data_IF_295960908033
#
_entry.id   IF_295960908033
#
_cell.length_a   1.000
_cell.length_b   1.000
_cell.length_c   1.000
_cell.angle_alpha   90.00
_cell.angle_beta   90.00
_cell.angle_gamma   90.00
#
_symmetry.space_group_name_H-M   'P 1'
#
loop_
_entity.id
_entity.type
_entity.pdbx_description
1 polymer ?
#
# COMPACT_ATOMS: atom_id res chain seq x y z
N UNK A 1 14.51 36.00 41.18
CA UNK A 1 13.88 37.09 40.65
C UNK A 1 14.06 38.39 41.49
N UNK A 2 15.14 38.38 42.74
CA UNK A 2 15.58 38.83 44.15
C UNK A 2 16.60 39.99 43.66
N UNK A 3 17.53 39.30 42.60
CA UNK A 3 18.91 39.57 41.99
C UNK A 3 18.49 41.08 40.94
N UNK A 4 17.15 41.24 40.50
CA UNK A 4 16.96 42.06 39.59
C UNK A 4 16.45 43.38 39.94
N UNK A 5 15.89 43.13 40.98
CA UNK A 5 15.52 44.20 41.81
C UNK A 5 16.49 44.78 42.55
N UNK A 6 17.49 44.47 43.17
CA UNK A 6 18.86 44.66 43.60
C UNK A 6 19.28 45.71 42.40
N UNK A 7 19.76 45.10 41.00
CA UNK A 7 20.43 45.53 39.97
C UNK A 7 19.71 47.05 39.77
N UNK A 8 18.35 47.21 40.00
CA UNK A 8 18.05 48.27 39.48
C UNK A 8 17.76 49.69 40.36
N UNK A 9 17.57 48.93 41.87
CA UNK A 9 18.11 49.80 43.23
C UNK A 9 19.66 50.29 43.27
N UNK A 10 20.57 49.66 42.69
CA UNK A 10 21.88 49.81 42.94
C UNK A 10 21.98 51.36 41.77
N UNK A 11 21.41 51.06 40.56
CA UNK A 11 21.86 52.02 39.32
C UNK A 11 20.72 52.65 39.16
N UNK A 12 19.80 53.14 40.01
CA UNK A 12 19.50 54.40 40.51
C UNK A 12 19.84 54.60 41.68
N UNK A 13 20.77 54.60 42.57
CA UNK A 13 21.27 55.03 43.77
C UNK A 13 22.91 55.76 42.97
N UNK A 14 23.13 55.25 41.85
CA UNK A 14 24.49 55.56 40.95
C UNK A 14 23.71 57.33 40.16
N UNK A 15 23.16 56.72 39.70
CA UNK A 15 22.11 58.32 38.95
C UNK A 15 21.84 59.47 40.01
N UNK A 16 21.55 58.69 41.00
CA UNK A 16 21.34 59.37 42.36
C UNK A 16 22.06 60.26 42.97
N UNK A 17 23.54 60.03 42.68
CA UNK A 17 24.82 60.94 43.77
C UNK A 17 24.87 62.02 42.95
N UNK A 18 24.89 62.82 41.86
CA UNK A 18 25.47 64.12 41.33
C UNK A 18 24.41 64.87 41.16
N UNK A 19 23.15 65.19 41.70
CA UNK A 19 22.04 65.90 41.40
C UNK A 19 21.47 66.59 42.52
N UNK A 20 22.02 66.61 43.61
CA UNK A 20 21.12 67.70 44.85
C UNK A 20 21.95 69.06 45.52
N UNK A 21 23.32 69.85 44.48
CA UNK A 21 23.72 70.87 44.85
C UNK A 21 24.07 71.60 43.77
N UNK A 22 23.52 72.46 44.10
CA UNK A 22 23.13 74.28 43.21
C UNK A 22 21.40 74.33 42.83
N UNK A 23 20.47 74.53 43.83
CA UNK A 23 19.27 75.34 43.24
C UNK A 23 19.21 76.61 44.77
N UNK A 24 20.26 77.25 45.12
CA UNK A 24 20.44 78.07 46.39
C UNK A 24 21.33 79.25 46.06
N UNK A 25 21.20 79.86 45.10
CA UNK A 25 21.59 81.69 45.05
C UNK A 25 21.29 81.95 43.43
N UNK A 26 19.78 82.93 42.77
CA UNK A 26 20.10 83.95 42.96
C UNK A 26 18.76 84.30 42.39
N UNK A 27 18.14 85.48 43.44
CA UNK A 27 17.27 86.48 43.45
C UNK A 27 17.28 87.64 42.92
N UNK A 28 16.78 88.39 42.15
CA UNK A 28 16.54 89.88 41.75
C UNK A 28 16.93 89.69 39.91
N UNK A 29 15.80 89.59 39.43
CA UNK A 29 15.10 90.44 38.25
C UNK A 29 16.14 90.99 36.82
N UNK A 30 15.71 90.80 35.77
CA UNK A 30 14.15 90.56 35.25
C UNK A 30 13.74 89.40 34.32
N UNK A 31 12.82 88.74 34.73
CA UNK A 31 12.23 87.80 34.44
C UNK A 31 11.40 87.71 32.96
N UNK A 32 12.10 88.39 32.25
CA UNK A 32 11.26 88.64 30.77
C UNK A 32 12.53 88.02 29.47
N UNK A 33 13.09 88.36 29.55
CA UNK A 33 14.72 87.91 28.00
C UNK A 33 14.89 86.65 28.17
N UNK A 34 15.59 86.11 29.79
CA UNK A 34 15.85 84.87 29.63
C UNK A 34 15.11 84.28 29.04
N UNK A 35 13.78 83.57 29.88
CA UNK A 35 12.66 82.77 29.13
C UNK A 35 12.47 83.02 27.71
N UNK A 36 12.62 83.66 27.22
CA UNK A 36 12.58 84.06 25.34
C UNK A 36 13.37 83.04 24.73
N UNK A 37 15.21 83.16 25.32
CA UNK A 37 16.53 82.71 24.39
C UNK A 37 16.51 81.07 24.45
N UNK A 38 16.18 80.77 26.34
CA UNK A 38 16.33 79.51 26.71
C UNK A 38 14.91 78.69 26.12
N UNK A 39 13.57 79.53 26.26
CA UNK A 39 12.70 78.56 25.41
C UNK A 39 12.72 78.34 24.37
N UNK A 40 13.76 78.82 22.87
CA UNK A 40 14.02 78.35 21.68
C UNK A 40 14.80 77.58 21.62
N UNK A 41 16.15 77.97 22.32
CA UNK A 41 17.03 76.57 22.43
C UNK A 41 16.73 75.35 23.22
N UNK A 42 16.26 75.60 24.35
CA UNK A 42 15.36 73.88 24.63
C UNK A 42 13.28 72.78 23.90
N UNK A 43 13.09 74.22 22.83
CA UNK A 43 12.21 73.49 22.31
C UNK A 43 12.90 72.97 20.87
N UNK A 44 14.04 74.03 20.26
CA UNK A 44 14.47 72.94 19.39
C UNK A 44 15.58 71.84 19.45
N UNK A 45 16.30 71.58 20.63
CA UNK A 45 16.62 70.68 21.25
C UNK A 45 15.49 69.80 21.39
N UNK A 46 14.52 69.71 21.74
CA UNK A 46 13.22 68.70 21.87
C UNK A 46 12.45 68.27 20.77
N UNK A 47 12.48 69.19 20.15
CA UNK A 47 12.39 69.09 18.61
C UNK A 47 13.22 68.11 18.08
N UNK A 48 14.46 68.38 17.85
CA UNK A 48 15.55 67.83 17.41
C UNK A 48 15.54 66.23 17.72
N UNK A 49 15.59 66.27 19.40
CA UNK A 49 15.09 64.79 20.60
C UNK A 49 13.87 64.02 19.24
N UNK A 50 12.90 64.68 19.80
CA UNK A 50 11.58 64.10 19.19
C UNK A 50 11.85 63.25 17.60
N UNK A 51 12.44 64.40 17.03
CA UNK A 51 12.87 63.86 15.69
C UNK A 51 13.77 62.54 15.60
N UNK A 52 14.34 62.25 15.78
CA UNK A 52 15.42 61.18 16.16
C UNK A 52 15.43 60.04 17.11
N UNK A 53 14.10 60.50 18.17
CA UNK A 53 13.42 59.12 18.12
C UNK A 53 12.30 58.72 17.44
N UNK A 54 11.69 59.35 16.90
CA UNK A 54 10.53 58.69 15.79
C UNK A 54 11.35 58.70 14.63
N UNK A 55 12.66 58.86 14.12
CA UNK A 55 13.37 58.28 13.13
C UNK A 55 14.02 56.62 13.56
N UNK A 56 14.32 56.56 14.96
CA UNK A 56 14.74 55.00 15.43
C UNK A 56 13.51 54.42 15.44
N UNK A 57 12.20 54.53 15.74
CA UNK A 57 11.20 54.05 16.17
C UNK A 57 10.51 53.44 14.63
N UNK A 58 11.05 54.30 13.14
CA UNK A 58 10.77 53.91 11.99
C UNK A 58 12.39 52.81 12.01
N UNK A 59 13.03 52.71 12.36
CA UNK A 59 13.75 52.07 11.89
C UNK A 59 13.88 50.50 12.51
N UNK A 60 13.45 50.63 13.81
CA UNK A 60 13.32 49.30 15.14
C UNK A 60 12.05 48.77 14.29
N UNK A 61 10.84 49.49 13.46
CA UNK A 61 9.74 48.61 13.46
C UNK A 61 10.30 48.49 11.48
N UNK A 62 11.12 49.25 10.85
CA UNK A 62 11.23 48.29 10.06
C UNK A 62 12.67 47.15 9.35
N UNK A 63 13.52 47.29 10.73
CA UNK A 63 13.69 46.08 10.84
C UNK A 63 13.30 44.58 11.58
N UNK A 64 11.90 44.81 12.51
CA UNK A 64 10.73 43.61 12.86
C UNK A 64 9.66 43.37 11.45
N UNK A 65 9.75 44.58 10.71
CA UNK A 65 8.78 43.91 9.59
C UNK A 65 9.32 42.85 8.69
N UNK A 66 10.61 43.50 9.05
CA UNK A 66 11.82 42.87 7.73
C UNK A 66 12.00 41.06 8.19
N UNK A 67 12.40 41.73 9.86
CA UNK A 67 12.51 39.84 10.36
C UNK A 67 11.41 39.81 10.18
N UNK A 68 10.30 40.01 10.61
CA UNK A 68 8.71 39.03 10.53
C UNK A 68 8.74 38.19 9.03
N UNK A 69 9.28 39.37 7.89
CA UNK A 69 9.00 38.56 6.53
C UNK A 69 9.90 37.51 6.50
N UNK A 70 10.83 37.33 6.33
CA UNK A 70 11.89 36.77 6.80
C UNK A 70 11.81 35.23 7.11
N UNK A 71 11.06 35.50 8.71
CA UNK A 71 10.71 34.23 9.59
C UNK A 71 9.14 33.83 8.98
N UNK A 72 8.19 34.18 8.29
CA UNK A 72 7.46 34.18 7.43
C UNK A 72 7.60 33.41 6.20
N UNK A 73 8.97 33.90 5.25
CA UNK A 73 9.03 33.30 4.07
C UNK A 73 9.86 31.98 4.29
N UNK A 74 10.75 31.88 5.64
CA UNK A 74 11.21 30.28 5.92
C UNK A 74 10.34 29.22 6.30
N UNK A 75 9.32 30.02 7.25
CA UNK A 75 8.10 28.52 7.29
C UNK A 75 7.42 28.87 6.35
N UNK A 76 6.67 29.45 5.32
CA UNK A 76 6.53 29.14 3.65
C UNK A 76 7.41 28.12 3.45
N UNK A 77 7.99 28.31 3.02
CA UNK A 77 9.22 27.57 2.89
C UNK A 77 9.51 26.08 2.97
N UNK A 78 9.34 25.68 4.07
CA UNK A 78 9.26 24.61 4.96
C UNK A 78 8.17 24.18 4.79
N UNK A 79 6.70 24.36 4.91
CA UNK A 79 5.86 24.13 4.61
C UNK A 79 5.27 23.75 3.03
N UNK A 80 6.04 24.11 2.02
CA UNK A 80 5.52 23.81 1.03
C UNK A 80 6.54 22.28 0.69
N UNK A 81 7.64 22.53 1.32
CA UNK A 81 8.75 21.40 1.55
C UNK A 81 8.09 20.28 1.98
N UNK A 82 7.21 20.03 3.55
CA UNK A 82 6.42 19.29 3.82
C UNK A 82 5.52 18.86 3.08
N UNK A 83 4.46 19.44 2.24
CA UNK A 83 4.23 19.62 1.39
C UNK A 83 4.35 18.28 0.33
N UNK A 84 5.21 18.40 -0.16
CA UNK A 84 5.94 18.16 -1.42
C UNK A 84 5.93 16.76 -0.95
N UNK A 85 6.77 16.55 0.59
CA UNK A 85 7.38 15.08 1.06
C UNK A 85 5.95 14.02 0.95
N UNK A 86 4.78 15.03 2.01
CA UNK A 86 3.95 14.20 2.11
C UNK A 86 3.13 13.73 0.80
N UNK A 87 2.84 14.46 0.05
CA UNK A 87 2.37 14.38 -1.52
C UNK A 87 3.29 13.24 -2.64
N UNK A 88 4.52 12.86 -2.48
CA UNK A 88 5.08 12.15 -2.96
C UNK A 88 5.32 10.77 -2.02
N UNK A 89 4.73 10.79 -0.74
CA UNK A 89 5.05 9.42 0.36
C UNK A 89 3.61 9.18 0.02
N UNK A 90 2.11 9.78 -0.23
CA UNK A 90 1.27 9.58 -0.76
C UNK A 90 1.18 8.83 -2.02
N UNK A 91 1.42 9.57 -2.95
CA UNK A 91 1.74 8.84 -4.19
C UNK A 91 2.35 7.47 -4.16
N UNK A 92 3.47 6.91 -3.74
CA UNK A 92 4.01 5.86 -3.38
C UNK A 92 3.29 4.85 -2.39
N UNK A 93 2.56 5.41 -1.64
CA UNK A 93 1.99 4.51 -1.06
C UNK A 93 0.54 4.17 -1.52
N UNK A 94 -0.09 4.85 -2.67
CA UNK A 94 -0.96 4.22 -3.02
C UNK A 94 -0.81 3.70 -4.58
N UNK A 95 0.73 3.56 -5.18
CA UNK A 95 1.03 2.58 -5.94
C UNK A 95 1.51 1.32 -5.37
N UNK A 96 1.72 1.18 -4.18
CA UNK A 96 2.10 0.23 -3.28
C UNK A 96 1.21 -0.56 -3.17
N UNK A 97 -0.04 -0.15 -2.38
CA UNK A 97 -1.09 -0.55 -2.49
C UNK A 97 -2.07 -1.10 -3.48
N UNK A 98 -1.47 -0.42 -4.90
CA UNK A 98 -2.48 -0.55 -6.01
C UNK A 98 -1.77 -2.08 -6.94
N UNK A 99 -0.18 -2.04 -6.54
CA UNK A 99 0.47 -3.38 -7.00
C UNK A 99 0.44 -4.73 -5.90
N UNK A 100 0.21 -4.45 -4.81
CA UNK A 100 -0.31 -5.29 -3.77
C UNK A 100 -1.90 -6.23 -3.92
N UNK A 101 -2.32 -4.96 -4.09
CA UNK A 101 -3.96 -5.52 -4.94
C UNK A 101 -3.80 -6.64 -6.16
N UNK A 102 -3.13 -5.83 -7.19
CA UNK A 102 -3.60 -6.68 -8.57
C UNK A 102 -2.31 -7.99 -8.41
N UNK A 103 -1.69 -8.32 -7.74
CA UNK A 103 -0.90 -9.26 -7.26
C UNK A 103 -1.85 -10.06 -6.58
N UNK A 104 -2.04 -10.08 -5.81
CA UNK A 104 -3.10 -10.67 -4.59
C UNK A 104 -4.21 -11.28 -5.61
N UNK A 105 -5.12 -10.56 -6.64
CA UNK A 105 -6.10 -10.96 -7.93
C UNK A 105 -5.40 -12.04 -8.53
N UNK A 106 -4.25 -11.38 -8.86
CA UNK A 106 -3.69 -12.56 -9.77
C UNK A 106 -3.22 -13.92 -9.76
N UNK A 107 -2.84 -13.67 -8.19
CA UNK A 107 -2.40 -14.95 -7.49
C UNK A 107 -3.42 -16.02 -7.24
N UNK A 108 -4.81 -15.38 -6.80
CA UNK A 108 -5.90 -15.99 -6.35
C UNK A 108 -6.49 -16.07 -7.57
N UNK A 109 -6.70 -15.41 -8.62
CA UNK A 109 -7.31 -16.12 -9.77
C UNK A 109 -6.92 -17.04 -10.69
N UNK A 110 -5.39 -17.19 -10.50
CA UNK A 110 -4.23 -18.56 -11.18
C UNK A 110 -4.51 -19.50 -10.31
N UNK A 111 -4.83 -19.75 -8.65
CA UNK A 111 -4.79 -20.53 -7.93
C UNK A 111 -6.53 -20.78 -7.81
N UNK A 112 -7.32 -20.55 -8.34
CA UNK A 112 -8.84 -20.85 -8.41
C UNK A 112 -9.20 -21.63 -9.43
N UNK A 113 -7.99 -21.13 -10.83
CA UNK A 113 -8.57 -22.15 -11.91
C UNK A 113 -7.69 -23.51 -11.70
N UNK A 114 -6.30 -23.47 -10.88
CA UNK A 114 -5.44 -24.81 -10.95
C UNK A 114 -6.22 -25.94 -9.82
N UNK A 115 -7.17 -25.44 -8.91
CA UNK A 115 -7.91 -25.79 -7.92
C UNK A 115 -8.95 -26.83 -8.20
N UNK A 116 -9.74 -25.93 -9.32
CA UNK A 116 -10.53 -26.44 -9.71
C UNK A 116 -10.27 -27.47 -10.92
N UNK A 117 -9.39 -27.16 -11.70
CA UNK A 117 -8.69 -28.21 -12.60
C UNK A 117 -8.45 -29.17 -12.03
N UNK A 118 -7.35 -29.45 -10.82
CA UNK A 118 -7.27 -30.29 -10.17
C UNK A 118 -8.15 -31.22 -9.07
N UNK A 119 -9.21 -30.70 -8.87
CA UNK A 119 -10.53 -31.36 -8.49
C UNK A 119 -11.18 -31.96 -9.23
N UNK A 120 -12.10 -31.27 -10.89
CA UNK A 120 -11.98 -31.99 -11.71
C UNK A 120 -11.67 -32.96 -12.39
N UNK A 121 -10.01 -33.16 -12.54
CA UNK A 121 -9.19 -34.36 -12.72
C UNK A 121 -9.25 -35.50 -11.21
N UNK A 122 -9.50 -35.05 -10.66
CA UNK A 122 -9.03 -36.38 -9.33
C UNK A 122 -10.03 -36.99 -9.17
N UNK A 123 -11.90 -35.83 -9.31
CA UNK A 123 -13.01 -36.52 -9.10
C UNK A 123 -13.26 -37.38 -10.71
N UNK A 124 -13.07 -36.62 -11.70
CA UNK A 124 -13.40 -37.34 -12.94
C UNK A 124 -14.70 -37.99 -13.28
N UNK A 125 -15.56 -37.94 -12.42
CA UNK A 125 -17.19 -37.54 -12.55
C UNK A 125 -17.54 -37.02 -14.53
N UNK A 126 -18.11 -38.43 -15.07
CA UNK A 126 -17.89 -38.07 -16.35
C UNK A 126 -19.26 -38.77 -16.61
N UNK A 127 -20.32 -38.05 -17.17
CA UNK A 127 -21.62 -38.37 -17.72
C UNK A 127 -21.42 -38.29 -19.65
N UNK A 128 -21.75 -39.55 -19.73
CA UNK A 128 -21.97 -39.59 -21.40
C UNK A 128 -23.51 -40.39 -22.08
N UNK A 129 -23.46 -40.37 -22.62
CA UNK A 129 -25.04 -41.74 -23.27
C UNK A 129 -23.81 -42.48 -23.43
N UNK A 130 -24.66 -44.22 -23.22
CA UNK A 130 -23.67 -45.12 -24.06
C UNK A 130 -23.42 -45.24 -25.22
N UNK A 131 -22.28 -44.79 -25.66
CA UNK A 131 -22.03 -44.99 -27.06
C UNK A 131 -21.43 -45.97 -27.93
N UNK A 132 -21.83 -47.59 -27.15
CA UNK A 132 -21.26 -48.62 -27.17
C UNK A 132 -23.03 -49.26 -27.61
N UNK A 133 -24.18 -48.59 -27.03
CA UNK A 133 -25.64 -48.58 -27.72
C UNK A 133 -25.79 -47.96 -29.03
N UNK A 134 -24.80 -46.51 -29.13
CA UNK A 134 -25.44 -45.69 -30.33
C UNK A 134 -25.47 -45.99 -31.62
N UNK A 135 -26.34 -45.49 -32.61
CA UNK A 135 -25.72 -46.06 -33.94
C UNK A 135 -24.49 -45.12 -34.39
N UNK A 136 -23.77 -46.16 -35.89
CA UNK A 136 -22.68 -45.15 -35.82
C UNK A 136 -22.68 -43.91 -35.89
N UNK A 137 -23.56 -43.25 -36.92
CA UNK A 137 -23.79 -42.02 -37.17
C UNK A 137 -24.32 -41.21 -36.07
N UNK A 138 -24.90 -41.46 -35.14
CA UNK A 138 -25.28 -40.94 -33.48
C UNK A 138 -24.31 -40.83 -33.11
N UNK A 139 -23.19 -41.98 -32.71
CA UNK A 139 -21.92 -41.18 -32.49
C UNK A 139 -21.09 -40.64 -32.83
N UNK A 140 -20.75 -40.59 -34.29
CA UNK A 140 -20.09 -39.36 -34.79
C UNK A 140 -20.94 -37.98 -34.69
N UNK A 141 -21.97 -37.93 -35.23
CA UNK A 141 -22.44 -36.58 -34.56
C UNK A 141 -22.08 -36.17 -32.84
N UNK A 142 -22.56 -36.73 -32.20
CA UNK A 142 -22.43 -36.73 -30.52
C UNK A 142 -20.45 -36.23 -30.93
N UNK A 143 -19.33 -36.94 -31.04
CA UNK A 143 -18.16 -36.67 -31.13
C UNK A 143 -17.84 -35.38 -31.34
N UNK A 144 -18.59 -35.32 -32.48
CA UNK A 144 -18.61 -33.70 -33.38
C UNK A 144 -19.24 -32.85 -32.55
N UNK A 145 -19.90 -32.86 -31.74
CA UNK A 145 -19.93 -31.92 -30.83
C UNK A 145 -19.24 -31.46 -29.38
N UNK A 146 -17.89 -32.45 -29.49
CA UNK A 146 -17.10 -32.55 -28.82
C UNK A 146 -15.79 -31.72 -29.11
N UNK A 147 -15.07 -30.80 -28.32
CA UNK A 147 -13.48 -30.15 -28.62
C UNK A 147 -12.84 -31.55 -28.57
N UNK A 148 -12.81 -32.45 -28.90
CA UNK A 148 -11.92 -33.89 -29.19
C UNK A 148 -10.93 -33.60 -30.64
N UNK A 149 -10.21 -33.78 -30.24
CA UNK A 149 -9.22 -33.72 -31.85
C UNK A 149 -9.62 -35.17 -32.75
N UNK A 150 -9.86 -34.84 -33.98
CA UNK A 150 -10.16 -35.83 -34.93
C UNK A 150 -9.15 -37.08 -34.66
N UNK A 151 -8.05 -36.54 -34.33
CA UNK A 151 -7.27 -38.36 -33.94
C UNK A 151 -8.28 -39.05 -32.78
N UNK A 152 -8.48 -38.26 -31.59
CA UNK A 152 -8.95 -39.29 -30.36
C UNK A 152 -10.45 -39.34 -31.29
N UNK A 153 -11.52 -38.49 -31.81
CA UNK A 153 -12.48 -38.95 -32.16
C UNK A 153 -12.33 -40.49 -33.16
N UNK A 154 -11.63 -40.40 -33.71
CA UNK A 154 -11.24 -41.57 -34.16
C UNK A 154 -11.14 -42.92 -33.70
N UNK A 155 -9.70 -42.97 -32.74
CA UNK A 155 -9.72 -43.35 -31.86
C UNK A 155 -10.97 -44.14 -31.09
N UNK A 156 -11.50 -44.21 -30.75
CA UNK A 156 -13.48 -43.86 -30.08
C UNK A 156 -13.83 -44.52 -31.07
N UNK A 157 -14.34 -43.79 -32.13
CA UNK A 157 -14.81 -44.99 -33.12
C UNK A 157 -14.72 -46.41 -33.05
N UNK A 158 -13.57 -46.28 -33.37
CA UNK A 158 -12.35 -47.53 -34.07
C UNK A 158 -12.42 -48.65 -32.41
N UNK A 159 -12.42 -48.02 -31.01
CA UNK A 159 -12.57 -48.89 -30.16
C UNK A 159 -13.73 -49.69 -30.03
N UNK A 160 -13.29 -51.25 -29.58
CA UNK A 160 -14.07 -52.25 -29.22
C UNK A 160 -15.24 -51.69 -28.15
N UNK A 161 -14.79 -50.85 -27.23
CA UNK A 161 -15.71 -50.35 -25.77
C UNK A 161 -15.45 -48.87 -25.97
N UNK A 162 -16.39 -48.36 -26.80
CA UNK A 162 -16.21 -47.23 -27.35
C UNK A 162 -16.55 -46.22 -26.02
N UNK A 163 -17.35 -46.47 -24.78
CA UNK A 163 -17.15 -45.75 -23.45
C UNK A 163 -16.16 -46.04 -22.31
N UNK A 164 -15.29 -46.94 -22.87
CA UNK A 164 -13.98 -46.92 -22.27
C UNK A 164 -13.18 -46.11 -22.56
N UNK A 165 -13.46 -46.12 -24.17
CA UNK A 165 -12.30 -45.27 -24.73
C UNK A 165 -12.61 -43.73 -25.00
N UNK A 166 -13.71 -43.35 -24.48
CA UNK A 166 -13.76 -41.84 -24.42
C UNK A 166 -14.06 -41.20 -23.62
N UNK A 167 -14.08 -42.53 -21.92
CA UNK A 167 -13.49 -41.94 -20.28
C UNK A 167 -12.41 -41.39 -20.40
N UNK A 168 -11.41 -42.49 -21.29
CA UNK A 168 -9.33 -42.78 -21.03
C UNK A 168 -9.40 -41.63 -21.57
N UNK A 169 -9.64 -40.94 -22.94
CA UNK A 169 -9.65 -39.69 -23.29
C UNK A 169 -9.72 -38.19 -22.50
N UNK A 170 -10.80 -38.59 -22.39
CA UNK A 170 -11.40 -36.95 -21.02
C UNK A 170 -10.85 -37.20 -19.98
N UNK A 171 -10.35 -37.99 -19.65
CA UNK A 171 -9.54 -38.47 -18.36
C UNK A 171 -7.97 -37.79 -18.07
N UNK A 172 -7.23 -38.06 -19.24
CA UNK A 172 -6.27 -37.95 -19.87
C UNK A 172 -6.41 -36.21 -20.32
N UNK A 173 -7.18 -35.66 -20.51
CA UNK A 173 -6.86 -34.54 -21.12
C UNK A 173 -7.47 -33.37 -19.96
N UNK A 174 -8.19 -33.99 -18.91
CA UNK A 174 -8.24 -33.10 -17.55
C UNK A 174 -7.26 -33.11 -16.75
N UNK A 175 -5.96 -34.29 -16.60
CA UNK A 175 -4.50 -34.33 -16.01
C UNK A 175 -3.68 -33.54 -16.76
N UNK A 176 -3.88 -33.31 -18.31
CA UNK A 176 -3.42 -32.30 -18.85
C UNK A 176 -3.69 -30.52 -18.99
N UNK A 177 -4.71 -30.85 -18.91
CA UNK A 177 -5.34 -29.65 -18.06
C UNK A 177 -5.08 -28.72 -16.38
N UNK A 178 -5.41 -29.66 -15.92
CA UNK A 178 -4.60 -29.82 -14.18
C UNK A 178 -3.09 -29.36 -13.96
N UNK A 179 -2.13 -30.17 -14.63
CA UNK A 179 -1.00 -29.85 -14.85
C UNK A 179 -0.75 -28.37 -15.61
N UNK A 180 -1.26 -27.86 -16.64
CA UNK A 180 -1.01 -26.33 -17.26
C UNK A 180 -1.81 -25.40 -16.35
N UNK A 181 -2.55 -25.60 -15.61
CA UNK A 181 -3.20 -24.83 -14.54
C UNK A 181 -2.60 -25.04 -13.21
N UNK A 182 -1.78 -25.92 -12.68
CA UNK A 182 -0.97 -25.86 -11.75
C UNK A 182 0.34 -25.14 -11.72
N UNK A 183 1.01 -26.00 -13.51
CA UNK A 183 2.64 -24.88 -13.80
C UNK A 183 2.11 -23.19 -13.66
N UNK A 184 1.13 -22.56 -14.46
CA UNK A 184 0.59 -21.25 -14.62
C UNK A 184 0.33 -20.90 -13.11
N UNK A 185 -0.46 -21.26 -12.33
CA UNK A 185 -0.54 -20.83 -10.95
C UNK A 185 1.18 -20.91 -10.20
N UNK A 186 2.26 -21.80 -10.60
CA UNK A 186 3.05 -21.46 -9.41
C UNK A 186 4.18 -20.09 -10.39
N UNK A 187 3.75 -20.62 -11.74
CA UNK A 187 4.57 -19.14 -12.32
C UNK A 187 3.95 -17.84 -11.60
N UNK A 188 2.48 -18.00 -11.46
CA UNK A 188 1.75 -16.48 -11.10
C UNK A 188 2.42 -16.05 -9.84
N UNK A 189 2.96 -17.32 -8.88
CA UNK A 189 2.89 -17.04 -7.72
C UNK A 189 4.27 -16.38 -7.32
N UNK A 190 5.47 -17.04 -8.47
CA UNK A 190 6.58 -16.63 -8.18
C UNK A 190 6.91 -15.30 -8.44
N UNK A 191 5.96 -14.32 -9.87
CA UNK A 191 6.15 -13.68 -10.15
C UNK A 191 5.62 -12.71 -9.23
N UNK A 192 4.72 -13.05 -8.44
CA UNK A 192 3.85 -11.79 -7.57
C UNK A 192 4.22 -11.86 -6.32
N UNK A 193 4.96 -12.85 -5.66
CA UNK A 193 5.60 -13.36 -4.27
C UNK A 193 6.53 -11.74 -3.56
N UNK A 194 6.74 -10.89 -4.06
CA UNK A 194 7.34 -9.56 -3.31
C UNK A 194 6.25 -8.61 -3.35
N UNK A 195 4.57 -9.04 -3.82
CA UNK A 195 3.51 -8.10 -3.42
C UNK A 195 2.63 -8.94 -2.52
N UNK A 196 2.76 -10.03 -2.32
CA UNK A 196 2.32 -11.04 -1.47
C UNK A 196 2.67 -10.81 -0.14
N UNK A 197 1.96 -11.13 0.74
CA UNK A 197 2.80 -11.74 2.22
C UNK A 197 3.02 -12.99 2.28
N UNK A 198 4.04 -13.44 2.73
CA UNK A 198 4.95 -14.69 2.87
C UNK A 198 3.89 -15.68 3.51
N UNK A 199 2.99 -15.65 4.49
CA UNK A 199 1.62 -17.00 5.20
C UNK A 199 0.78 -16.74 3.64
N UNK A 200 0.19 -16.17 3.06
CA UNK A 200 -0.40 -16.28 1.93
C UNK A 200 0.55 -16.99 0.85
N UNK A 201 1.31 -16.49 0.36
CA UNK A 201 1.99 -17.14 -0.63
C UNK A 201 2.53 -18.74 -0.16
N UNK A 202 3.13 -19.22 0.88
CA UNK A 202 3.07 -20.32 1.40
C UNK A 202 2.09 -21.47 1.87
N UNK A 203 0.64 -20.47 1.99
CA UNK A 203 -0.91 -21.65 2.20
C UNK A 203 -0.94 -21.61 0.87
N UNK A 204 -0.98 -20.49 -0.55
CA UNK A 204 -1.37 -21.41 -1.36
C UNK A 204 -0.10 -21.97 -2.24
N UNK A 205 1.08 -21.80 -1.47
CA UNK A 205 2.01 -22.93 -2.17
C UNK A 205 1.61 -24.68 -1.92
N UNK A 206 1.29 -24.74 -0.41
CA UNK A 206 1.36 -25.87 0.10
C UNK A 206 0.16 -26.34 -0.58
N UNK A 207 -1.33 -25.62 -0.60
CA UNK A 207 -2.46 -26.26 -1.53
C UNK A 207 -1.91 -27.11 -2.85
N UNK A 208 -1.55 -26.04 -3.34
CA UNK A 208 -1.44 -26.30 -5.09
C UNK A 208 0.13 -27.53 -4.88
N UNK A 209 0.89 -27.49 -3.73
CA UNK A 209 1.77 -29.32 -3.95
C UNK A 209 0.61 -30.14 -3.52
N UNK A 210 -0.65 -30.19 -2.78
CA UNK A 210 -1.41 -31.49 -2.69
C UNK A 210 -1.94 -31.83 -3.80
N UNK A 211 -2.36 -30.39 -4.45
CA UNK A 211 -3.41 -30.93 -5.82
C UNK A 211 -2.15 -31.12 -6.89
N UNK A 212 -1.15 -30.93 -6.79
CA UNK A 212 0.16 -31.54 -7.77
C UNK A 212 0.18 -32.92 -7.65
N UNK A 213 0.09 -33.45 -6.27
CA UNK A 213 0.55 -34.68 -5.71
C UNK A 213 -0.81 -35.84 -6.00
N UNK A 214 -1.98 -35.17 -6.00
CA UNK A 214 -3.08 -35.75 -6.22
C UNK A 214 -3.54 -35.89 -7.70
N UNK A 215 -2.80 -34.76 -8.60
CA UNK A 215 -2.97 -35.39 -10.33
C UNK A 215 -1.91 -35.75 -10.54
N UNK A 216 -0.42 -36.24 -10.10
CA UNK A 216 0.62 -37.18 -10.68
C UNK A 216 -0.22 -38.82 -9.91
N UNK A 217 -1.08 -38.68 -8.40
CA UNK A 217 -1.32 -40.05 -8.57
C UNK A 217 -2.39 -40.69 -9.67
N UNK A 218 -2.86 -39.70 -9.52
CA UNK A 218 -4.32 -39.85 -10.66
C UNK A 218 -3.60 -40.31 -11.92
N UNK A 219 -2.71 -39.77 -12.40
CA UNK A 219 -2.13 -40.03 -13.64
C UNK A 219 -1.29 -41.62 -14.01
N UNK A 220 -0.44 -41.22 -12.54
CA UNK A 220 0.19 -42.79 -11.83
C UNK A 220 -0.92 -43.82 -12.11
N UNK A 221 -2.12 -43.69 -11.83
CA UNK A 221 -2.45 -44.90 -11.35
C UNK A 221 -3.50 -45.28 -13.30
N UNK A 222 -3.92 -44.34 -13.73
CA UNK A 222 -3.99 -44.80 -15.15
C UNK A 222 -3.04 -44.97 -16.16
N UNK A 223 -1.62 -44.66 -15.96
CA UNK A 223 -0.74 -45.38 -17.05
C UNK A 223 -0.60 -46.95 -16.03
N UNK A 224 -0.62 -47.18 -15.27
CA UNK A 224 0.05 -48.26 -14.85
C UNK A 224 -1.04 -49.49 -14.51
N UNK A 225 -2.29 -49.06 -14.84
CA UNK A 225 -3.64 -49.77 -14.21
C UNK A 225 -3.64 -49.74 -12.57
N UNK A 226 -5.26 -49.87 -12.11
CA UNK A 226 -5.63 -49.30 -10.67
C UNK A 226 -4.68 -50.45 -9.48
N UNK A 227 -3.54 -49.66 -8.84
CA UNK A 227 -3.27 -49.56 -7.93
C UNK A 227 -4.67 -48.92 -7.14
N UNK A 228 -5.18 -50.02 -6.59
CA UNK A 228 -5.89 -49.38 -5.28
C UNK A 228 -6.52 -48.08 -5.41
N UNK A 229 -7.53 -47.63 -6.48
CA UNK A 229 -8.59 -46.39 -6.65
C UNK A 229 -8.51 -46.09 -4.63
N UNK A 230 -8.06 -45.09 -4.30
CA UNK A 230 -8.53 -44.89 -2.87
C UNK A 230 -6.99 -44.24 -2.14
N UNK A 231 -5.83 -43.99 -2.65
CA UNK A 231 -4.46 -43.69 -2.27
C UNK A 231 -4.72 -42.39 -1.52
N UNK A 232 -3.95 -42.24 -0.65
CA UNK A 232 -4.13 -40.95 0.36
C UNK A 232 -4.45 -39.88 0.01
N UNK A 233 -3.91 -39.73 -1.34
CA UNK A 233 -3.45 -38.02 -1.65
C UNK A 233 -4.65 -37.67 -2.16
N UNK A 234 -5.17 -38.53 -3.22
CA UNK A 234 -6.52 -37.67 -3.83
C UNK A 234 -7.98 -37.83 -2.99
N UNK A 235 -7.53 -38.77 -2.40
CA UNK A 235 -8.74 -38.53 -0.68
C UNK A 235 -8.50 -37.86 -0.34
N UNK A 236 -7.39 -37.20 0.52
CA UNK A 236 -7.11 -36.24 1.22
C UNK A 236 -7.48 -34.68 0.29
N UNK A 237 -7.55 -34.53 -0.92
CA UNK A 237 -8.23 -33.24 -1.54
C UNK A 237 -9.12 -33.25 -1.01
N UNK A 238 -10.12 -34.26 -1.69
CA UNK A 238 -11.59 -34.28 -1.84
C UNK A 238 -12.02 -33.93 -0.42
N UNK A 239 -11.32 -34.83 0.73
CA UNK A 239 -11.56 -34.03 1.86
C UNK A 239 -11.86 -33.30 2.42
N UNK A 240 -10.45 -32.62 2.12
CA UNK A 240 -9.72 -31.02 2.62
C UNK A 240 -10.06 -30.28 1.89
N UNK A 241 -11.08 -30.29 0.65
CA UNK A 241 -11.30 -29.26 -0.28
C UNK A 241 -11.90 -27.91 -0.02
N UNK A 242 -12.94 -28.14 0.86
CA UNK A 242 -13.73 -26.69 1.29
C UNK A 242 -12.95 -26.19 2.32
N UNK A 243 -12.41 -26.69 4.05
CA UNK A 243 -11.49 -26.12 4.34
C UNK A 243 -10.22 -25.44 4.01
N UNK A 244 -9.45 -26.25 3.15
CA UNK A 244 -8.60 -25.85 2.30
C UNK A 244 -8.64 -24.44 1.62
N UNK A 245 -9.56 -24.50 0.99
CA UNK A 245 -10.35 -23.20 -0.29
C UNK A 245 -10.55 -21.94 0.20
N UNK A 246 -11.68 -22.41 1.83
CA UNK A 246 -12.18 -21.41 2.24
C UNK A 246 -11.05 -20.74 3.23
N UNK A 247 -9.73 -21.34 3.68
CA UNK A 247 -8.54 -21.04 4.27
C UNK A 247 -8.05 -20.09 3.47
N UNK A 248 -7.84 -20.16 2.49
CA UNK A 248 -7.21 -19.06 1.36
C UNK A 248 -8.20 -17.65 1.29
N UNK A 249 -9.16 -17.96 0.94
CA UNK A 249 -10.32 -16.97 0.56
C UNK A 249 -9.97 -16.47 1.38
N UNK A 250 -10.21 -16.59 2.45
CA UNK A 250 -10.75 -15.90 4.13
C UNK A 250 -9.25 -14.86 4.20
N UNK A 251 -7.93 -15.03 3.85
CA UNK A 251 -6.50 -14.70 3.68
C UNK A 251 -6.46 -13.44 2.43
N UNK A 252 -7.25 -14.17 1.49
CA UNK A 252 -7.40 -13.47 0.75
C UNK A 252 -8.28 -12.31 0.50
N UNK A 253 -9.84 -12.41 1.00
CA UNK A 253 -10.31 -11.24 1.53
C UNK A 253 -9.99 -10.31 2.76
N UNK A 254 -9.16 -10.98 3.64
CA UNK A 254 -8.74 -10.19 4.53
C UNK A 254 -7.45 -8.99 4.27
N UNK A 255 -6.72 -9.76 3.23
CA UNK A 255 -6.01 -8.57 2.29
C UNK A 255 -6.51 -7.69 1.48
N UNK A 256 -7.83 -8.00 0.86
CA UNK A 256 -8.42 -6.96 0.01
C UNK A 256 -9.13 -6.06 0.82
N UNK A 257 -9.97 -6.41 1.31
CA UNK A 257 -10.91 -5.33 2.08
C UNK A 257 -10.79 -4.81 3.55
N UNK A 258 -9.42 -5.14 4.51
CA UNK A 258 -9.00 -5.18 5.76
C UNK A 258 -7.66 -4.03 5.30
N UNK A 259 -7.32 -3.87 4.48
CA UNK A 259 -6.34 -2.63 4.00
C UNK A 259 -6.12 -1.25 3.98
#
# INVERSE_FOLDING_TARGET
MQEWLWNIFTYLMQIGGAGVIVLTFIGLAPARVGERLFGHYFDRKLADLKLEHDSQLEDVKHAHDSQLAEVKHDYDAQIEELKSKLARLGDRGVRSNEREFNATVAAWEAFVEAFDASQRCVISYIQHPDLSKMAETDVAEFLASTELSERQKNEIIRATDKNTAYANVLRWSFVFEAQKALYNARIVLRKQVIFITAELSDKISKVLDLCSEAVIEHETGMRHGSREIGTTTSVALIEKRAPLYSEVLAMVRGRLFNA
#
